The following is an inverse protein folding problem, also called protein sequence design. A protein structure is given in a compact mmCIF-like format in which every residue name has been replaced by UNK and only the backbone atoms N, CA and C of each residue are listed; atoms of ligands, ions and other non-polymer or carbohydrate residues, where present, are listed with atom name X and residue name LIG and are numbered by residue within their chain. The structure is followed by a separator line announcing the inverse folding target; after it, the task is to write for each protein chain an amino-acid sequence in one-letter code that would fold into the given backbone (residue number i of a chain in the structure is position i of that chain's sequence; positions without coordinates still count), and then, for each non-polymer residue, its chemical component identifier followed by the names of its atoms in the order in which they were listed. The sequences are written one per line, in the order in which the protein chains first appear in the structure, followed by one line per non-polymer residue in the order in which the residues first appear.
data_IF_213307227038
#
_entry.id   IF_213307227038
#
_cell.length_a   1.000
_cell.length_b   1.000
_cell.length_c   1.000
_cell.angle_alpha   90.00
_cell.angle_beta   90.00
_cell.angle_gamma   90.00
#
_symmetry.space_group_name_H-M   'P 1'
#
loop_
_entity.id
_entity.type
_entity.pdbx_description
1 polymer ?
#
# COMPACT_ATOMS: atom_id res chain seq x y z
N UNK A 1 -1.85 -0.90 -18.36
CA UNK A 1 -3.57 0.16 -17.90
C UNK A 1 -2.63 1.43 -17.78
N UNK A 2 -3.45 2.67 -18.38
CA UNK A 2 -2.51 3.77 -18.20
C UNK A 2 -3.71 4.54 -17.45
N UNK A 3 -3.17 4.79 -15.92
CA UNK A 3 -4.00 5.71 -15.17
C UNK A 3 -3.45 6.94 -15.57
N UNK A 4 -3.57 8.12 -16.27
CA UNK A 4 -3.39 9.69 -16.32
C UNK A 4 -2.10 9.87 -14.47
N UNK A 5 -1.08 10.32 -15.41
CA UNK A 5 0.10 10.83 -13.74
C UNK A 5 0.33 9.43 -12.79
N UNK A 6 -0.28 8.40 -13.47
CA UNK A 6 0.32 6.97 -12.55
C UNK A 6 0.88 5.75 -13.46
N UNK A 7 2.05 5.50 -13.03
CA UNK A 7 2.64 4.28 -13.81
C UNK A 7 2.37 3.29 -12.49
N UNK A 8 1.74 1.96 -13.33
CA UNK A 8 1.68 0.70 -12.33
C UNK A 8 2.09 -0.48 -13.07
N UNK A 9 3.09 -0.94 -12.30
CA UNK A 9 4.07 -2.09 -12.44
C UNK A 9 3.39 -2.95 -11.54
N UNK A 10 3.54 -4.19 -12.23
CA UNK A 10 3.19 -5.61 -12.04
C UNK A 10 4.03 -6.89 -11.51
N UNK A 11 4.80 -7.26 -10.62
CA UNK A 11 6.14 -7.83 -10.59
C UNK A 11 5.19 -9.40 -9.63
N UNK A 12 4.82 -10.47 -9.64
CA UNK A 12 4.52 -11.85 -9.16
C UNK A 12 3.34 -11.21 -8.16
N UNK A 13 3.14 -11.14 -6.86
CA UNK A 13 2.80 -10.60 -6.15
C UNK A 13 2.08 -9.01 -5.58
N UNK A 14 3.15 -8.13 -6.24
CA UNK A 14 3.40 -7.18 -5.79
C UNK A 14 3.17 -5.88 -6.70
N UNK A 15 2.57 -4.98 -6.48
CA UNK A 15 1.71 -4.30 -7.37
C UNK A 15 2.61 -2.69 -6.89
N UNK A 16 3.24 -2.46 -7.91
CA UNK A 16 3.94 -1.23 -7.57
C UNK A 16 2.97 0.32 -8.34
N UNK A 17 2.51 1.49 -7.55
CA UNK A 17 1.68 2.56 -8.24
C UNK A 17 2.84 3.63 -7.41
N UNK A 18 3.39 4.05 -8.92
CA UNK A 18 4.06 5.65 -8.74
C UNK A 18 3.28 6.77 -9.05
N UNK A 19 3.44 7.73 -8.78
CA UNK A 19 2.87 8.72 -9.13
C UNK A 19 3.79 10.08 -9.08
N UNK A 20 3.63 10.25 -10.00
CA UNK A 20 5.08 11.68 -10.24
C UNK A 20 3.59 13.35 -9.97
N UNK A 21 2.65 12.74 -10.22
CA UNK A 21 1.60 14.11 -10.03
C UNK A 21 0.53 13.71 -8.51
N UNK A 22 1.36 13.46 -7.75
CA UNK A 22 0.40 13.24 -6.77
C UNK A 22 -0.83 14.10 -5.65
N UNK A 23 -1.79 13.73 -6.31
CA UNK A 23 -2.86 14.48 -5.64
C UNK A 23 -3.53 14.38 -4.07
N UNK A 24 -2.91 13.64 -3.87
CA UNK A 24 -2.89 13.63 -1.85
C UNK A 24 -2.06 14.45 -1.69
N UNK A 25 -0.73 14.59 -1.90
CA UNK A 25 0.22 15.57 -1.76
C UNK A 25 -0.33 16.52 -1.80
N UNK A 26 -0.63 16.99 -3.07
CA UNK A 26 -1.35 18.77 -3.19
C UNK A 26 -2.07 18.69 -2.38
N UNK A 27 -3.43 18.09 -2.11
CA UNK A 27 -4.00 18.26 -0.92
C UNK A 27 -3.62 18.31 0.76
N UNK A 28 -2.96 17.53 1.03
CA UNK A 28 -2.54 17.58 2.54
C UNK A 28 -1.35 18.48 2.90
N UNK A 29 -0.38 19.13 1.75
CA UNK A 29 -0.01 20.27 1.77
C UNK A 29 -0.14 21.28 1.90
N UNK A 30 -1.19 21.68 1.49
CA UNK A 30 -2.39 23.09 1.74
C UNK A 30 -2.67 22.66 3.54
N UNK A 31 -2.69 22.02 4.14
CA UNK A 31 -2.67 21.72 5.84
C UNK A 31 -1.36 21.96 6.57
N UNK A 32 -0.25 22.41 5.70
CA UNK A 32 0.97 22.14 6.15
C UNK A 32 1.45 20.32 6.44
N UNK A 33 0.98 19.45 5.83
CA UNK A 33 1.35 18.33 6.48
C UNK A 33 2.24 17.97 5.20
N UNK A 34 3.71 17.39 6.25
CA UNK A 34 4.48 17.08 5.11
C UNK A 34 4.72 15.65 4.99
N UNK A 35 3.47 14.59 4.75
CA UNK A 35 3.83 13.18 4.74
C UNK A 35 2.52 12.74 4.11
N UNK A 36 2.44 12.30 3.47
CA UNK A 36 1.14 11.91 2.38
C UNK A 36 1.15 10.67 2.54
N UNK A 37 1.93 9.89 3.06
CA UNK A 37 2.01 8.24 2.97
C UNK A 37 1.40 7.76 3.88
N UNK A 38 0.66 8.15 4.96
CA UNK A 38 -0.49 7.25 5.61
C UNK A 38 -1.77 7.38 4.90
N UNK A 39 -2.23 8.68 4.79
CA UNK A 39 -3.31 8.86 3.83
C UNK A 39 -3.27 8.01 2.46
N UNK A 40 -2.29 8.21 2.14
CA UNK A 40 -1.91 7.19 0.41
C UNK A 40 -2.22 5.58 0.72
N UNK A 41 -1.76 5.27 1.89
CA UNK A 41 -1.67 3.33 1.82
C UNK A 41 -3.12 3.55 2.79
N UNK A 42 -3.56 4.31 3.44
CA UNK A 42 -5.21 3.99 3.76
C UNK A 42 -5.87 4.02 2.62
N UNK A 43 -5.91 4.62 1.68
CA UNK A 43 -6.74 5.10 0.35
C UNK A 43 -6.57 3.76 -0.37
N UNK A 44 -5.51 3.45 -0.77
CA UNK A 44 -4.96 1.97 -1.04
C UNK A 44 -5.19 0.71 -0.42
N UNK A 45 -5.52 0.84 0.76
CA UNK A 45 -6.24 -0.40 1.68
C UNK A 45 -7.77 -0.41 1.23
N UNK A 46 -8.15 0.79 1.88
CA UNK A 46 -9.59 0.97 1.16
C UNK A 46 -10.32 -0.10 -0.15
N UNK A 47 -9.54 0.85 -0.90
CA UNK A 47 -9.59 0.15 -2.61
C UNK A 47 -9.37 -1.06 -2.32
N UNK A 48 -8.17 -2.22 -1.86
CA UNK A 48 -8.09 -3.47 -2.00
C UNK A 48 -9.23 -3.68 -1.52
N UNK A 49 -9.64 -3.55 -0.25
CA UNK A 49 -10.82 -4.03 0.33
C UNK A 49 -11.75 -4.23 -0.09
N UNK A 50 -12.31 -3.34 -1.02
CA UNK A 50 -13.48 -3.24 -1.84
C UNK A 50 -13.30 -3.93 -3.28
N UNK A 51 -12.06 -4.02 -4.03
CA UNK A 51 -12.41 -4.55 -4.57
C UNK A 51 -11.79 -6.45 -4.51
N UNK A 52 -11.31 -6.49 -3.45
CA UNK A 52 -10.51 -7.68 -3.27
C UNK A 52 -11.73 -8.66 -2.21
N UNK A 53 -12.47 -8.21 -1.54
CA UNK A 53 -13.46 -8.89 -0.51
C UNK A 53 -12.61 -8.65 0.77
N UNK A 54 -13.33 -7.96 1.84
CA UNK A 54 -12.78 -7.60 3.27
C UNK A 54 -12.22 -8.81 3.73
N UNK A 55 -11.85 -9.92 3.47
CA UNK A 55 -10.97 -10.79 4.22
C UNK A 55 -9.57 -11.29 3.15
N UNK A 56 -9.09 -10.49 1.97
CA UNK A 56 -7.75 -10.80 1.55
C UNK A 56 -7.01 -9.66 2.12
N UNK A 57 -5.66 -10.85 2.97
CA UNK A 57 -5.12 -9.75 3.78
C UNK A 57 -4.27 -9.10 2.52
N UNK A 58 -3.86 -7.72 2.59
CA UNK A 58 -3.45 -6.65 1.78
C UNK A 58 -1.79 -6.23 2.65
N UNK A 59 -1.33 -6.32 2.21
CA UNK A 59 0.15 -4.99 2.96
C UNK A 59 0.11 -3.98 1.80
N UNK A 60 0.40 -2.71 2.18
CA UNK A 60 0.08 -1.62 1.49
C UNK A 60 0.72 -0.73 2.02
N UNK A 61 2.07 -0.81 1.71
CA UNK A 61 2.89 0.77 1.74
C UNK A 61 3.39 2.10 1.10
N UNK A 62 3.43 3.41 1.60
CA UNK A 62 4.03 3.89 1.04
C UNK A 62 5.80 4.10 0.99
N UNK A 63 6.13 4.38 0.18
CA UNK A 63 7.77 4.28 -0.22
C UNK A 63 8.50 4.70 -0.08
N UNK A 64 7.90 5.88 -1.25
CA UNK A 64 9.07 7.08 -1.77
C UNK A 64 7.66 8.22 -1.65
N UNK A 65 8.19 9.26 -1.40
CA UNK A 65 7.22 10.64 -1.22
C UNK A 65 7.88 11.87 -1.80
N UNK A 66 6.92 12.14 -2.43
CA UNK A 66 7.18 13.72 -3.46
C UNK A 66 7.20 14.87 -2.53
N UNK A 67 6.69 14.79 -0.80
CA UNK A 67 6.83 15.98 0.32
C UNK A 67 8.32 15.13 0.86
N UNK A 68 9.27 14.55 0.56
CA UNK A 68 10.17 13.97 1.03
C UNK A 68 11.50 14.39 -0.13
N UNK A 69 11.24 15.02 -0.86
CA UNK A 69 12.12 15.33 -2.00
C UNK A 69 12.57 13.95 -2.92
N UNK A 70 11.57 12.52 -2.91
CA UNK A 70 11.61 11.69 -4.36
C UNK A 70 10.90 12.59 -5.48
N UNK A 71 11.47 11.90 -6.64
CA UNK A 71 10.88 12.15 -7.97
C UNK A 71 9.84 11.62 -8.18
N UNK A 72 8.65 10.54 -7.28
CA UNK A 72 7.37 10.16 -7.63
C UNK A 72 6.99 9.79 -5.77
N UNK A 73 5.62 9.89 -5.45
CA UNK A 73 4.99 9.11 -4.46
C UNK A 73 5.44 7.41 -5.15
N UNK A 74 5.19 6.52 -4.19
CA UNK A 74 5.59 5.15 -4.36
C UNK A 74 4.45 4.36 -3.80
N UNK A 75 3.47 3.30 -3.80
CA UNK A 75 2.97 2.89 -3.23
C UNK A 75 3.39 1.31 -3.51
N UNK A 76 3.25 0.59 -2.48
CA UNK A 76 3.72 -1.07 -2.83
C UNK A 76 2.61 -1.71 -2.36
N UNK A 77 1.95 -2.60 -3.01
CA UNK A 77 1.07 -3.24 -2.81
C UNK A 77 0.90 -4.95 -2.56
N UNK A 78 1.31 -5.78 -1.37
CA UNK A 78 2.02 -7.04 -1.90
C UNK A 78 0.09 -7.84 -1.07
N UNK A 79 0.63 -9.33 -1.36
CA UNK A 79 -0.64 -10.22 -0.27
C UNK A 79 0.09 -9.88 0.48
N UNK A 80 -0.90 -10.12 1.79
CA UNK A 80 -0.11 -10.76 3.29
C UNK A 80 -0.48 -12.04 3.14
N UNK A 81 0.75 -12.89 3.22
CA UNK A 81 1.55 -13.79 3.63
C UNK A 81 1.21 -14.00 5.29
N UNK A 82 -0.19 -14.75 5.76
CA UNK A 82 -0.15 -15.66 6.27
C UNK A 82 0.42 -16.75 6.36
N UNK A 83 1.60 -16.43 7.63
CA UNK A 83 1.78 -18.19 7.29
C UNK A 83 0.96 -19.16 7.58
N UNK A 84 1.13 -20.03 6.15
CA UNK A 84 0.02 -21.16 6.40
C UNK A 84 -0.29 -22.00 7.12
N UNK A 85 -1.06 -21.87 8.47
CA UNK A 85 -1.77 -22.80 9.07
C UNK A 85 -2.01 -23.88 8.81
N UNK A 86 -1.38 -24.78 7.48
CA UNK A 86 -1.67 -26.28 7.09
C UNK A 86 -0.38 -26.73 7.89
N UNK A 87 -0.74 -27.29 9.36
CA UNK A 87 -0.63 -28.31 9.97
C UNK A 87 0.83 -28.37 10.88
N UNK A 88 0.11 -27.85 12.35
CA UNK A 88 0.55 -28.79 13.49
C UNK A 88 -0.48 -28.66 14.75
N UNK A 89 -1.42 -29.42 14.53
CA UNK A 89 -1.46 -29.71 16.36
C UNK A 89 -0.23 -30.27 16.82
N UNK A 90 -0.33 -29.28 18.02
CA UNK A 90 1.07 -29.59 18.88
C UNK A 90 1.23 -28.40 20.15
N UNK A 91 0.57 -28.82 21.36
CA UNK A 91 0.93 -28.62 22.28
C UNK A 91 1.01 -27.29 22.70
N UNK A 92 0.16 -27.02 23.82
CA UNK A 92 0.12 -25.95 24.68
C UNK A 92 1.18 -26.22 25.97
N UNK A 93 2.08 -25.27 25.75
CA UNK A 93 3.06 -24.97 26.99
C UNK A 93 2.72 -23.64 27.62
N UNK A 94 1.59 -23.58 28.37
CA UNK A 94 2.00 -22.29 29.40
C UNK A 94 3.50 -22.47 30.08
N UNK A 95 3.74 -21.44 30.54
CA UNK A 95 4.73 -21.33 31.73
C UNK A 95 4.46 -19.56 31.61
#
# INVERSE_FOLDING_TARGET
MKIEGRKINVEGDTIFVQASDCEIQKAVAKAGIADCGIVTAHTYQGLMRGLLGKEMGVFVRHTKNLNQSDDYCEVVISRQTHPSTKGRFGKIYLI
#
